data_IF_200748921585
#
_entry.id   IF_200748921585
#
_cell.length_a   1.000
_cell.length_b   1.000
_cell.length_c   1.000
_cell.angle_alpha   90.00
_cell.angle_beta   90.00
_cell.angle_gamma   90.00
#
_symmetry.space_group_name_H-M   'P 1'
#
loop_
_entity.id
_entity.type
_entity.pdbx_description
1 polymer ?
2 polymer ?
3 non-polymer ?
4 non-polymer ?
5 water ?
#
# COMPACT_ATOMS: atom_id res chain seq x y z
N UNK A 3 -13.71 20.76 5.54
CA UNK A 3 -12.91 20.23 6.68
C UNK A 3 -11.99 21.31 7.26
N UNK A 4 -11.22 20.93 8.29
CA UNK A 4 -10.13 21.74 8.83
C UNK A 4 -8.91 20.82 8.98
N UNK A 5 -7.85 21.13 8.25
CA UNK A 5 -6.74 20.22 8.07
C UNK A 5 -5.46 20.83 8.65
N UNK A 6 -4.96 20.28 9.77
CA UNK A 6 -3.71 20.76 10.37
C UNK A 6 -2.61 20.90 9.33
N UNK A 7 -1.76 21.93 9.46
CA UNK A 7 -0.82 22.27 8.39
C UNK A 7 0.05 21.10 7.93
N UNK A 8 0.46 20.24 8.84
CA UNK A 8 1.33 19.12 8.49
C UNK A 8 0.63 18.16 7.53
N UNK A 9 -0.66 17.90 7.77
CA UNK A 9 -1.47 17.06 6.89
C UNK A 9 -1.63 17.68 5.50
N UNK A 10 -1.70 19.00 5.42
CA UNK A 10 -1.77 19.67 4.11
C UNK A 10 -0.51 19.40 3.31
N UNK A 11 0.65 19.36 3.98
CA UNK A 11 1.91 19.08 3.32
C UNK A 11 2.01 17.60 2.89
N UNK A 12 1.52 16.69 3.72
CA UNK A 12 1.51 15.26 3.37
C UNK A 12 0.58 14.97 2.20
N UNK A 13 -0.47 15.76 2.06
CA UNK A 13 -1.45 15.60 0.98
C UNK A 13 -0.86 15.99 -0.37
N UNK A 14 0.03 16.97 -0.38
CA UNK A 14 0.68 17.45 -1.61
C UNK A 14 1.59 16.39 -2.26
N UNK A 15 1.96 15.37 -1.49
CA UNK A 15 2.81 14.28 -1.97
C UNK A 15 2.07 13.15 -2.70
N UNK A 16 0.74 13.17 -2.65
CA UNK A 16 -0.09 12.16 -3.30
C UNK A 16 -0.08 12.29 -4.82
N UNK A 17 0.36 11.26 -5.54
CA UNK A 17 0.48 11.34 -7.00
C UNK A 17 -0.87 11.34 -7.72
N UNK A 18 -0.88 11.73 -9.00
CA UNK A 18 -2.11 11.70 -9.80
C UNK A 18 -2.48 10.26 -10.08
N UNK A 19 -3.51 9.78 -9.38
CA UNK A 19 -4.00 8.41 -9.52
C UNK A 19 -4.24 7.99 -10.99
N UNK A 20 -4.92 8.85 -11.77
CA UNK A 20 -5.22 8.51 -13.18
C UNK A 20 -4.01 8.20 -14.06
N UNK A 21 -2.86 8.80 -13.77
CA UNK A 21 -1.64 8.59 -14.56
C UNK A 21 -0.93 7.29 -14.16
N UNK A 22 -0.90 7.01 -12.85
CA UNK A 22 -0.39 5.73 -12.36
C UNK A 22 -1.21 4.57 -12.94
N UNK A 23 -2.52 4.79 -13.02
CA UNK A 23 -3.51 3.81 -13.44
C UNK A 23 -3.33 3.32 -14.87
N UNK A 24 -3.15 4.28 -15.79
CA UNK A 24 -2.99 3.97 -17.22
C UNK A 24 -1.56 3.62 -17.59
N UNK A 25 -0.60 4.08 -16.77
CA UNK A 25 0.80 3.66 -16.89
C UNK A 25 0.92 2.16 -16.63
N UNK A 26 0.21 1.66 -15.63
CA UNK A 26 0.29 0.25 -15.24
C UNK A 26 -0.50 -0.61 -16.21
N UNK A 27 -1.59 -0.07 -16.73
CA UNK A 27 -2.41 -0.75 -17.74
C UNK A 27 -1.67 -0.89 -19.06
N UNK A 28 -1.01 0.18 -19.48
CA UNK A 28 -0.29 0.19 -20.76
C UNK A 28 0.88 -0.79 -20.72
N UNK A 29 1.59 -0.79 -19.59
CA UNK A 29 2.70 -1.72 -19.36
C UNK A 29 2.26 -3.18 -19.43
N UNK A 30 1.10 -3.49 -18.87
CA UNK A 30 0.59 -4.87 -18.83
C UNK A 30 0.17 -5.34 -20.21
N UNK A 31 -0.32 -4.40 -21.03
CA UNK A 31 -0.69 -4.70 -22.41
C UNK A 31 0.55 -5.01 -23.25
N UNK A 32 1.68 -4.40 -22.89
CA UNK A 32 2.95 -4.59 -23.58
C UNK A 32 3.57 -5.95 -23.29
N UNK A 33 3.60 -6.31 -22.02
CA UNK A 33 4.02 -7.65 -21.58
C UNK A 33 3.14 -8.77 -22.16
N UNK A 34 2.08 -8.39 -22.89
CA UNK A 34 1.26 -9.31 -23.66
C UNK A 34 0.48 -10.27 -22.74
N UNK A 42 3.11 -16.98 -22.70
CA UNK A 42 1.69 -16.68 -22.88
C UNK A 42 0.99 -16.49 -21.51
N UNK A 43 1.26 -15.32 -20.91
CA UNK A 43 0.99 -14.98 -19.50
C UNK A 43 -0.21 -15.61 -18.80
N UNK A 44 -0.01 -15.92 -17.51
CA UNK A 44 -1.04 -16.50 -16.65
C UNK A 44 -1.65 -15.44 -15.73
N UNK A 45 -2.81 -15.75 -15.17
CA UNK A 45 -3.58 -14.80 -14.37
C UNK A 45 -2.81 -14.27 -13.16
N UNK A 46 -2.24 -15.20 -12.39
CA UNK A 46 -1.51 -14.85 -11.19
C UNK A 46 -0.22 -14.11 -11.52
N UNK A 47 0.42 -14.49 -12.62
CA UNK A 47 1.62 -13.81 -13.07
C UNK A 47 1.36 -12.37 -13.48
N UNK A 48 0.20 -12.13 -14.10
CA UNK A 48 -0.23 -10.79 -14.51
C UNK A 48 -0.43 -9.87 -13.30
N UNK A 49 -0.97 -10.43 -12.22
CA UNK A 49 -1.26 -9.68 -11.00
C UNK A 49 0.00 -9.38 -10.20
N UNK A 50 1.01 -10.23 -10.35
CA UNK A 50 2.31 -10.00 -9.72
C UNK A 50 3.01 -8.83 -10.36
N UNK A 51 2.82 -8.69 -11.67
CA UNK A 51 3.37 -7.58 -12.44
C UNK A 51 2.63 -6.28 -12.14
N UNK A 52 1.33 -6.37 -11.84
CA UNK A 52 0.52 -5.23 -11.46
C UNK A 52 0.87 -4.73 -10.04
N UNK A 53 1.17 -5.66 -9.15
CA UNK A 53 1.60 -5.33 -7.79
C UNK A 53 3.02 -4.76 -7.81
N UNK A 54 3.86 -5.32 -8.69
CA UNK A 54 5.25 -4.90 -8.81
C UNK A 54 5.33 -3.43 -9.24
N UNK A 55 4.60 -3.08 -10.30
CA UNK A 55 4.54 -1.71 -10.80
C UNK A 55 3.89 -0.74 -9.83
N UNK A 56 2.97 -1.23 -9.01
CA UNK A 56 2.38 -0.43 -7.95
C UNK A 56 3.45 -0.06 -6.91
N UNK A 57 4.39 -0.96 -6.72
CA UNK A 57 5.48 -0.76 -5.78
C UNK A 57 6.49 0.27 -6.28
N UNK A 58 6.71 0.32 -7.59
CA UNK A 58 7.46 1.40 -8.23
C UNK A 58 6.80 2.72 -7.90
N UNK A 59 5.47 2.75 -7.99
CA UNK A 59 4.69 3.93 -7.73
C UNK A 59 4.77 4.36 -6.25
N UNK A 60 4.87 3.39 -5.35
CA UNK A 60 4.99 3.68 -3.92
C UNK A 60 6.35 4.26 -3.59
N UNK A 61 7.41 3.71 -4.18
CA UNK A 61 8.77 4.17 -3.94
C UNK A 61 8.95 5.59 -4.48
N UNK A 62 8.26 5.89 -5.57
CA UNK A 62 8.29 7.21 -6.20
C UNK A 62 7.68 8.26 -5.27
N UNK A 63 6.56 7.91 -4.66
CA UNK A 63 5.85 8.79 -3.74
C UNK A 63 6.68 9.08 -2.49
N UNK A 64 7.32 8.04 -1.95
CA UNK A 64 8.14 8.15 -0.76
C UNK A 64 9.38 9.01 -1.01
N UNK A 65 9.92 8.87 -2.22
CA UNK A 65 11.18 9.48 -2.61
C UNK A 65 11.13 11.01 -2.63
N UNK A 66 9.95 11.55 -2.91
CA UNK A 66 9.75 13.00 -2.96
C UNK A 66 8.79 13.45 -1.85
N UNK A 67 8.71 12.65 -0.78
CA UNK A 67 7.93 12.99 0.40
C UNK A 67 8.76 13.85 1.34
N UNK A 68 8.08 14.54 2.26
CA UNK A 68 8.66 15.67 3.00
C UNK A 68 9.94 15.34 3.75
N UNK A 69 9.85 14.39 4.68
CA UNK A 69 10.95 14.12 5.58
C UNK A 69 11.83 12.98 5.05
N UNK A 70 11.26 12.19 4.14
CA UNK A 70 11.94 11.05 3.55
C UNK A 70 13.03 11.50 2.57
N UNK A 71 12.75 12.54 1.81
CA UNK A 71 13.72 13.14 0.91
C UNK A 71 15.00 13.61 1.63
N UNK A 72 14.90 13.85 2.94
CA UNK A 72 16.03 14.31 3.76
C UNK A 72 16.91 13.18 4.30
N UNK A 73 16.47 11.94 4.17
CA UNK A 73 17.27 10.80 4.65
C UNK A 73 18.33 10.41 3.64
N UNK A 74 19.43 9.85 4.14
CA UNK A 74 20.40 9.17 3.30
C UNK A 74 19.74 7.94 2.69
N UNK A 75 20.21 7.51 1.52
CA UNK A 75 19.60 6.40 0.80
C UNK A 75 19.53 5.13 1.65
N UNK A 76 20.54 4.91 2.50
CA UNK A 76 20.59 3.71 3.34
C UNK A 76 19.48 3.68 4.39
N UNK A 77 19.13 4.86 4.91
CA UNK A 77 18.00 4.98 5.83
C UNK A 77 16.70 4.76 5.09
N UNK A 78 16.60 5.34 3.89
CA UNK A 78 15.42 5.19 3.04
C UNK A 78 15.13 3.73 2.71
N UNK A 79 16.16 2.96 2.38
CA UNK A 79 16.01 1.54 2.06
C UNK A 79 15.55 0.73 3.28
N UNK A 80 16.19 0.94 4.42
CA UNK A 80 15.83 0.27 5.67
C UNK A 80 14.35 0.46 6.01
N UNK A 81 13.88 1.70 5.92
CA UNK A 81 12.47 2.00 6.17
C UNK A 81 11.52 1.29 5.20
N UNK A 82 11.84 1.31 3.91
CA UNK A 82 10.96 0.75 2.88
C UNK A 82 11.01 -0.79 2.84
N UNK A 83 12.17 -1.39 3.15
CA UNK A 83 12.27 -2.84 3.30
C UNK A 83 11.40 -3.34 4.46
N UNK A 84 11.16 -2.47 5.42
CA UNK A 84 10.33 -2.78 6.57
C UNK A 84 8.84 -2.64 6.31
N UNK A 85 8.44 -1.77 5.38
CA UNK A 85 7.02 -1.37 5.25
C UNK A 85 6.42 -1.44 3.84
N UNK A 86 7.13 -2.06 2.89
CA UNK A 86 6.71 -2.06 1.50
C UNK A 86 5.37 -2.76 1.32
N UNK A 87 5.20 -3.88 2.01
CA UNK A 87 3.99 -4.69 1.85
C UNK A 87 2.84 -4.05 2.61
N UNK A 88 3.12 -3.36 3.71
CA UNK A 88 2.09 -2.61 4.45
C UNK A 88 1.54 -1.46 3.64
N UNK A 89 2.43 -0.78 2.92
CA UNK A 89 2.04 0.31 2.05
C UNK A 89 1.20 -0.19 0.89
N UNK A 90 1.46 -1.40 0.39
CA UNK A 90 0.67 -1.95 -0.70
C UNK A 90 -0.72 -2.33 -0.22
N UNK A 91 -0.78 -2.90 0.98
CA UNK A 91 -2.05 -3.28 1.60
C UNK A 91 -2.89 -2.05 1.91
N UNK A 92 -2.27 -1.05 2.53
CA UNK A 92 -2.97 0.19 2.89
C UNK A 92 -3.49 0.87 1.61
N UNK A 93 -2.64 0.90 0.60
CA UNK A 93 -2.98 1.41 -0.72
C UNK A 93 -4.20 0.66 -1.28
N UNK A 94 -4.19 -0.66 -1.18
CA UNK A 94 -5.27 -1.51 -1.69
C UNK A 94 -6.56 -1.30 -0.90
N UNK A 95 -6.42 -1.26 0.43
CA UNK A 95 -7.54 -1.10 1.36
C UNK A 95 -8.25 0.24 1.17
N UNK A 96 -7.48 1.32 0.99
CA UNK A 96 -8.01 2.67 0.80
C UNK A 96 -8.67 2.82 -0.58
N UNK A 97 -8.21 2.03 -1.55
CA UNK A 97 -8.85 1.95 -2.87
C UNK A 97 -10.23 1.30 -2.78
N UNK A 98 -10.38 0.33 -1.88
CA UNK A 98 -11.67 -0.35 -1.70
C UNK A 98 -12.68 0.50 -0.93
N UNK A 99 -12.21 1.40 -0.08
CA UNK A 99 -13.11 2.29 0.68
C UNK A 99 -13.76 3.32 -0.26
N UNK A 100 -12.93 3.98 -1.06
CA UNK A 100 -13.37 5.05 -1.96
C UNK A 100 -14.14 4.51 -3.17
N UNK A 101 -13.48 3.68 -3.97
CA UNK A 101 -14.02 3.19 -5.26
C UNK A 101 -14.78 1.86 -5.17
N UNK A 102 -14.50 1.06 -4.16
CA UNK A 102 -15.14 -0.23 -3.99
C UNK A 102 -16.65 -0.14 -3.82
N UNK A 103 -17.35 -1.15 -4.35
CA UNK A 103 -18.81 -1.23 -4.27
C UNK A 103 -19.20 -2.61 -3.70
N UNK A 104 -20.41 -3.07 -3.99
CA UNK A 104 -20.91 -4.35 -3.50
C UNK A 104 -20.29 -5.54 -4.25
N UNK A 105 -19.45 -6.29 -3.56
CA UNK A 105 -18.86 -7.51 -4.09
C UNK A 105 -18.04 -7.26 -5.35
N UNK A 106 -17.01 -6.44 -5.23
CA UNK A 106 -16.16 -6.07 -6.36
C UNK A 106 -14.87 -5.43 -5.90
N UNK A 107 -13.75 -6.14 -6.05
CA UNK A 107 -12.43 -5.57 -5.79
C UNK A 107 -12.07 -4.54 -6.87
N UNK A 108 -11.88 -3.29 -6.47
CA UNK A 108 -11.36 -2.25 -7.36
C UNK A 108 -9.84 -2.35 -7.47
N UNK A 109 -9.34 -2.53 -8.69
CA UNK A 109 -7.91 -2.68 -8.96
C UNK A 109 -7.20 -1.33 -9.15
N UNK A 110 -5.87 -1.36 -9.09
CA UNK A 110 -5.05 -0.16 -9.29
C UNK A 110 -5.13 0.37 -10.73
N UNK A 111 -5.47 -0.53 -11.66
CA UNK A 111 -5.63 -0.19 -13.08
C UNK A 111 -7.01 0.40 -13.43
N UNK A 112 -7.93 0.43 -12.47
CA UNK A 112 -9.18 1.16 -12.62
C UNK A 112 -10.44 0.33 -12.78
N UNK A 113 -10.29 -0.97 -13.01
CA UNK A 113 -11.44 -1.84 -13.25
C UNK A 113 -11.98 -2.45 -11.95
N UNK A 114 -13.15 -3.06 -12.04
CA UNK A 114 -13.77 -3.72 -10.89
C UNK A 114 -14.00 -5.18 -11.21
N UNK A 115 -13.10 -6.04 -10.75
CA UNK A 115 -13.31 -7.48 -10.85
C UNK A 115 -14.32 -7.90 -9.77
N UNK A 116 -15.32 -8.67 -10.15
CA UNK A 116 -16.33 -9.14 -9.20
C UNK A 116 -15.67 -10.10 -8.24
N UNK A 117 -15.96 -9.99 -6.94
CA UNK A 117 -15.41 -10.88 -5.93
C UNK A 117 -15.77 -12.34 -6.22
N UNK A 118 -16.87 -12.58 -6.93
CA UNK A 118 -17.29 -13.93 -7.36
C UNK A 118 -16.17 -14.68 -8.10
N UNK A 119 -15.50 -13.96 -9.00
CA UNK A 119 -14.38 -14.48 -9.79
C UNK A 119 -13.22 -14.99 -8.92
N UNK A 120 -12.92 -14.26 -7.84
CA UNK A 120 -11.81 -14.62 -6.96
C UNK A 120 -12.18 -15.80 -6.06
N UNK A 121 -13.42 -15.81 -5.57
CA UNK A 121 -13.92 -16.87 -4.70
C UNK A 121 -13.83 -18.27 -5.32
N UNK A 122 -14.17 -18.38 -6.58
CA UNK A 122 -14.21 -19.67 -7.27
C UNK A 122 -12.83 -20.24 -7.65
N UNK A 123 -11.83 -19.35 -7.79
CA UNK A 123 -10.51 -19.74 -8.29
C UNK A 123 -9.39 -19.69 -7.24
N UNK A 124 -9.70 -19.20 -6.03
CA UNK A 124 -8.69 -19.00 -4.99
C UNK A 124 -8.59 -20.20 -4.06
N UNK A 125 -7.36 -20.60 -3.74
CA UNK A 125 -7.13 -21.67 -2.78
C UNK A 125 -7.29 -21.20 -1.34
N UNK A 126 -6.78 -21.99 -0.39
CA UNK A 126 -7.00 -21.75 1.02
C UNK A 126 -6.27 -20.54 1.55
N UNK A 127 -4.97 -20.44 1.26
CA UNK A 127 -4.14 -19.33 1.76
C UNK A 127 -4.70 -17.99 1.31
N UNK A 128 -5.01 -17.88 0.03
CA UNK A 128 -5.47 -16.64 -0.55
C UNK A 128 -6.85 -16.26 -0.07
N UNK A 129 -7.67 -17.26 0.22
CA UNK A 129 -9.01 -17.03 0.78
C UNK A 129 -8.92 -16.44 2.19
N UNK A 130 -7.99 -16.97 2.99
CA UNK A 130 -7.73 -16.45 4.33
C UNK A 130 -7.25 -15.00 4.27
N UNK A 131 -6.49 -14.68 3.22
CA UNK A 131 -5.91 -13.34 3.05
C UNK A 131 -6.93 -12.33 2.53
N UNK A 132 -7.70 -12.74 1.53
CA UNK A 132 -8.67 -11.87 0.87
C UNK A 132 -9.78 -11.52 1.85
N UNK A 133 -10.11 -12.49 2.70
CA UNK A 133 -11.19 -12.32 3.67
C UNK A 133 -10.76 -11.45 4.85
N UNK A 134 -9.55 -11.65 5.36
CA UNK A 134 -9.02 -10.76 6.41
C UNK A 134 -8.96 -9.33 5.90
N UNK A 135 -8.56 -9.17 4.63
CA UNK A 135 -8.52 -7.88 3.97
C UNK A 135 -9.88 -7.20 3.88
N UNK A 136 -10.92 -8.00 3.64
CA UNK A 136 -12.28 -7.47 3.45
C UNK A 136 -12.94 -7.02 4.75
N UNK A 137 -12.66 -7.73 5.84
CA UNK A 137 -13.17 -7.33 7.16
C UNK A 137 -12.46 -6.06 7.62
N UNK A 138 -11.25 -5.83 7.11
CA UNK A 138 -10.49 -4.63 7.41
C UNK A 138 -11.04 -3.43 6.62
N UNK A 139 -11.34 -3.68 5.35
CA UNK A 139 -11.96 -2.67 4.48
C UNK A 139 -13.29 -2.22 5.07
N UNK A 140 -14.06 -3.16 5.59
CA UNK A 140 -15.40 -2.89 6.10
C UNK A 140 -15.36 -2.18 7.46
N UNK A 141 -14.29 -2.39 8.21
CA UNK A 141 -14.08 -1.68 9.47
C UNK A 141 -13.80 -0.21 9.17
N UNK A 142 -12.93 0.02 8.19
CA UNK A 142 -12.56 1.36 7.74
C UNK A 142 -13.71 2.03 7.01
N UNK A 143 -14.56 1.24 6.35
CA UNK A 143 -15.68 1.81 5.61
C UNK A 143 -16.64 2.45 6.60
N UNK A 144 -16.85 1.77 7.72
CA UNK A 144 -17.76 2.19 8.77
C UNK A 144 -17.18 3.30 9.65
N UNK A 145 -15.89 3.60 9.51
CA UNK A 145 -15.25 4.73 10.18
C UNK A 145 -15.21 5.99 9.30
N UNK A 146 -15.93 5.99 8.18
CA UNK A 146 -15.79 7.02 7.16
C UNK A 146 -14.33 7.44 7.00
N UNK A 147 -13.49 6.45 6.79
CA UNK A 147 -12.06 6.64 6.51
C UNK A 147 -11.90 7.60 5.34
N UNK A 148 -11.15 8.67 5.53
CA UNK A 148 -10.96 9.68 4.47
C UNK A 148 -9.48 9.84 4.12
N UNK A 149 -9.20 10.76 3.19
CA UNK A 149 -7.85 10.91 2.65
C UNK A 149 -6.85 11.55 3.63
N UNK A 150 -7.34 12.42 4.52
CA UNK A 150 -6.50 13.03 5.53
C UNK A 150 -5.97 11.97 6.49
N UNK A 151 -6.88 11.11 6.94
CA UNK A 151 -6.56 10.02 7.85
C UNK A 151 -5.66 8.98 7.17
N UNK A 152 -5.89 8.76 5.88
CA UNK A 152 -5.13 7.77 5.11
C UNK A 152 -3.65 8.14 4.95
N UNK A 153 -3.39 9.38 4.54
CA UNK A 153 -2.04 9.87 4.34
C UNK A 153 -1.24 9.89 5.67
N UNK A 154 -1.93 10.14 6.78
CA UNK A 154 -1.32 10.04 8.10
C UNK A 154 -0.89 8.60 8.39
N UNK A 155 -1.80 7.66 8.19
CA UNK A 155 -1.50 6.25 8.43
C UNK A 155 -0.32 5.78 7.60
N UNK A 156 -0.21 6.30 6.37
CA UNK A 156 0.89 5.96 5.47
C UNK A 156 2.24 6.39 6.05
N UNK A 157 2.29 7.61 6.60
CA UNK A 157 3.51 8.15 7.20
C UNK A 157 3.85 7.49 8.54
N UNK A 158 2.86 7.05 9.31
CA UNK A 158 3.11 6.30 10.53
C UNK A 158 3.68 4.92 10.24
N UNK A 159 3.24 4.33 9.13
CA UNK A 159 3.72 3.03 8.66
C UNK A 159 5.13 3.15 8.09
N UNK A 160 5.36 4.19 7.29
CA UNK A 160 6.66 4.41 6.66
C UNK A 160 7.75 4.76 7.69
N UNK A 161 7.45 5.73 8.54
CA UNK A 161 8.36 6.18 9.59
C UNK A 161 8.20 5.35 10.87
N UNK A 162 8.53 4.07 10.78
CA UNK A 162 8.37 3.12 11.87
C UNK A 162 9.49 3.19 12.90
N UNK A 163 9.17 2.79 14.13
CA UNK A 163 10.13 2.78 15.23
C UNK A 163 10.72 1.39 15.50
N UNK A 164 10.26 0.38 14.75
CA UNK A 164 10.74 -0.99 14.90
C UNK A 164 11.91 -1.31 13.98
N UNK A 165 12.54 -0.28 13.43
CA UNK A 165 13.62 -0.45 12.45
C UNK A 165 14.96 -0.15 13.10
N UNK A 166 15.93 -1.04 12.85
CA UNK A 166 17.25 -0.97 13.46
C UNK A 166 18.27 -0.35 12.50
N UNK A 167 19.45 -0.05 13.01
CA UNK A 167 20.57 0.47 12.22
C UNK A 167 20.32 1.80 11.48
N UNK A 168 19.39 2.62 11.96
CA UNK A 168 19.15 3.93 11.33
C UNK A 168 20.19 4.96 11.79
N UNK A 169 20.91 5.54 10.83
CA UNK A 169 21.84 6.63 11.08
C UNK A 169 21.18 7.86 11.72
N UNK A 170 19.93 8.11 11.34
CA UNK A 170 19.19 9.29 11.78
C UNK A 170 17.85 8.88 12.40
N UNK A 171 17.92 8.10 13.47
CA UNK A 171 16.72 7.66 14.20
C UNK A 171 15.97 8.84 14.83
N UNK A 172 16.63 9.98 14.97
CA UNK A 172 16.02 11.17 15.58
C UNK A 172 14.94 11.80 14.68
N UNK A 173 15.19 11.83 13.38
CA UNK A 173 14.25 12.41 12.42
C UNK A 173 13.02 11.52 12.23
N UNK A 174 13.24 10.21 12.33
CA UNK A 174 12.17 9.23 12.18
C UNK A 174 11.21 9.34 13.36
N UNK A 175 11.78 9.33 14.57
CA UNK A 175 11.00 9.51 15.82
C UNK A 175 10.24 10.83 15.82
N UNK A 176 10.81 11.85 15.19
CA UNK A 176 10.20 13.18 15.13
C UNK A 176 8.95 13.28 14.28
N UNK A 177 8.91 12.51 13.20
CA UNK A 177 7.77 12.50 12.27
C UNK A 177 6.65 11.59 12.79
N UNK A 178 7.01 10.46 13.39
CA UNK A 178 6.08 9.71 14.22
C UNK A 178 5.35 10.67 15.17
N UNK A 179 6.13 11.40 15.98
CA UNK A 179 5.62 12.34 16.97
C UNK A 179 4.65 13.34 16.35
N UNK A 180 5.06 13.92 15.22
CA UNK A 180 4.31 15.04 14.63
C UNK A 180 3.07 14.60 13.85
N UNK A 181 3.16 13.44 13.20
CA UNK A 181 2.05 12.88 12.41
C UNK A 181 0.96 12.34 13.34
N UNK A 182 1.37 11.68 14.41
CA UNK A 182 0.47 11.21 15.47
C UNK A 182 -0.30 12.37 16.08
N UNK A 183 0.41 13.45 16.36
CA UNK A 183 -0.16 14.65 16.97
C UNK A 183 -1.04 15.43 15.98
N UNK A 184 -0.71 15.34 14.70
CA UNK A 184 -1.49 15.99 13.65
C UNK A 184 -2.79 15.26 13.43
N UNK A 185 -2.75 13.92 13.52
CA UNK A 185 -3.93 13.07 13.39
C UNK A 185 -4.82 13.20 14.62
N UNK A 186 -4.20 13.29 15.78
CA UNK A 186 -4.89 13.51 17.03
C UNK A 186 -5.65 14.83 16.99
N UNK A 187 -5.10 15.79 16.25
CA UNK A 187 -5.66 17.12 16.07
C UNK A 187 -6.84 17.13 15.10
N UNK A 188 -6.69 16.41 13.99
CA UNK A 188 -7.69 16.38 12.91
C UNK A 188 -8.96 15.65 13.34
N UNK A 189 -8.82 14.62 14.16
CA UNK A 189 -9.97 13.86 14.64
C UNK A 189 -10.72 14.63 15.70
N UNK A 190 -9.99 15.52 16.38
CA UNK A 190 -10.57 16.37 17.43
C UNK A 190 -11.43 17.51 16.85
N UNK A 191 -10.99 18.09 15.72
CA UNK A 191 -11.69 19.22 15.11
C UNK A 191 -12.83 18.78 14.20
N UNK A 192 -12.55 17.82 13.33
CA UNK A 192 -13.53 17.38 12.33
C UNK A 192 -14.57 16.40 12.87
N UNK A 193 -14.16 15.50 13.78
CA UNK A 193 -15.06 14.54 14.38
C UNK A 193 -15.10 14.70 15.92
N UNK A 194 -15.62 15.83 16.39
CA UNK A 194 -15.58 16.15 17.84
C UNK A 194 -16.34 15.16 18.71
N UNK A 195 -17.61 14.91 18.39
CA UNK A 195 -18.43 14.00 19.20
C UNK A 195 -18.17 12.52 18.90
N UNK A 196 -17.25 12.24 17.98
CA UNK A 196 -16.75 10.88 17.77
C UNK A 196 -15.35 10.76 18.37
N UNK A 197 -15.31 10.56 19.69
CA UNK A 197 -14.07 10.54 20.46
C UNK A 197 -13.22 9.32 20.12
N UNK A 198 -13.89 8.24 19.74
CA UNK A 198 -13.23 6.97 19.46
C UNK A 198 -12.42 6.95 18.17
N UNK A 199 -12.72 7.86 17.23
CA UNK A 199 -12.16 7.82 15.87
C UNK A 199 -10.66 7.64 15.80
N UNK A 200 -9.94 8.50 16.51
CA UNK A 200 -8.48 8.47 16.53
C UNK A 200 -7.95 7.06 16.85
N UNK A 201 -8.53 6.45 17.88
CA UNK A 201 -8.09 5.14 18.35
C UNK A 201 -8.48 4.00 17.44
N UNK A 202 -9.58 4.16 16.72
CA UNK A 202 -10.01 3.16 15.75
C UNK A 202 -9.07 3.13 14.55
N UNK A 203 -8.50 4.29 14.20
CA UNK A 203 -7.49 4.40 13.14
C UNK A 203 -6.16 3.79 13.56
N UNK A 204 -5.69 4.09 14.78
CA UNK A 204 -4.42 3.52 15.24
C UNK A 204 -4.46 1.99 15.45
N UNK A 205 -5.60 1.46 15.86
CA UNK A 205 -5.72 0.01 16.11
C UNK A 205 -5.80 -0.79 14.81
N UNK A 206 -6.03 -0.08 13.70
CA UNK A 206 -6.02 -0.67 12.38
C UNK A 206 -4.60 -0.93 11.86
N UNK A 207 -3.59 -0.37 12.53
CA UNK A 207 -2.19 -0.52 12.11
C UNK A 207 -1.59 -1.90 12.36
N UNK A 208 -1.73 -2.45 13.56
CA UNK A 208 -1.36 -3.86 13.81
C UNK A 208 -1.99 -4.86 12.84
N UNK A 209 -3.24 -4.62 12.45
CA UNK A 209 -3.93 -5.50 11.52
C UNK A 209 -3.34 -5.45 10.11
N UNK A 210 -2.94 -4.26 9.68
CA UNK A 210 -2.33 -4.03 8.38
C UNK A 210 -0.95 -4.68 8.31
N UNK A 211 -0.22 -4.57 9.41
CA UNK A 211 1.06 -5.23 9.56
C UNK A 211 0.89 -6.75 9.39
N UNK A 212 -0.16 -7.30 10.01
CA UNK A 212 -0.40 -8.74 10.04
C UNK A 212 -0.86 -9.28 8.69
N UNK A 213 -1.75 -8.57 8.03
CA UNK A 213 -2.20 -8.96 6.69
C UNK A 213 -1.03 -8.96 5.72
N UNK A 214 -0.09 -8.04 5.92
CA UNK A 214 1.03 -7.87 5.00
C UNK A 214 2.17 -8.89 5.21
N UNK A 215 2.39 -9.30 6.46
CA UNK A 215 3.28 -10.43 6.74
C UNK A 215 2.70 -11.72 6.17
N UNK A 216 1.39 -11.87 6.26
CA UNK A 216 0.70 -13.04 5.72
C UNK A 216 0.82 -13.04 4.20
N UNK A 217 0.73 -11.86 3.61
CA UNK A 217 0.76 -11.72 2.16
C UNK A 217 2.13 -12.09 1.62
N UNK A 218 3.17 -11.70 2.33
CA UNK A 218 4.54 -12.01 1.94
C UNK A 218 4.79 -13.52 2.02
N UNK A 219 4.23 -14.15 3.04
CA UNK A 219 4.38 -15.59 3.23
C UNK A 219 3.66 -16.35 2.12
N UNK A 220 2.56 -15.78 1.65
CA UNK A 220 1.79 -16.33 0.56
C UNK A 220 2.51 -16.14 -0.76
N UNK A 221 3.11 -14.96 -0.92
CA UNK A 221 3.82 -14.60 -2.15
C UNK A 221 5.12 -15.40 -2.26
N UNK A 222 5.73 -15.73 -1.12
CA UNK A 222 6.94 -16.52 -1.08
C UNK A 222 6.61 -17.98 -1.37
N UNK A 223 5.47 -18.43 -0.89
CA UNK A 223 5.01 -19.78 -1.18
C UNK A 223 4.83 -19.94 -2.70
N UNK A 224 4.18 -18.95 -3.31
CA UNK A 224 3.94 -18.94 -4.75
C UNK A 224 5.24 -18.85 -5.55
N UNK A 225 6.21 -18.11 -5.03
CA UNK A 225 7.52 -17.96 -5.66
C UNK A 225 8.33 -19.26 -5.69
N UNK A 226 8.22 -20.03 -4.61
CA UNK A 226 8.91 -21.30 -4.47
C UNK A 226 8.22 -22.40 -5.26
N UNK A 227 6.94 -22.19 -5.57
CA UNK A 227 6.17 -23.09 -6.41
C UNK A 227 6.40 -22.79 -7.89
N UNK A 228 7.12 -21.70 -8.18
CA UNK A 228 7.47 -21.33 -9.54
C UNK A 228 6.36 -20.58 -10.27
N UNK A 229 5.58 -19.79 -9.54
CA UNK A 229 4.41 -19.10 -10.09
C UNK A 229 4.66 -17.61 -10.31
N UNK A 230 5.69 -17.06 -9.67
CA UNK A 230 5.99 -15.64 -9.75
C UNK A 230 7.05 -15.45 -10.83
N UNK A 231 6.66 -14.93 -12.00
CA UNK A 231 7.57 -14.83 -13.16
C UNK A 231 8.85 -14.06 -12.86
N UNK A 232 9.91 -14.36 -13.62
CA UNK A 232 11.30 -14.09 -13.20
C UNK A 232 11.57 -12.71 -12.63
N UNK A 233 11.54 -12.66 -11.29
CA UNK A 233 12.14 -11.60 -10.47
C UNK A 233 11.86 -10.14 -10.83
N UNK A 234 11.75 -9.34 -9.78
CA UNK A 234 11.21 -7.99 -9.88
C UNK A 234 11.52 -7.21 -8.59
N UNK A 235 10.91 -6.03 -8.44
CA UNK A 235 11.02 -5.29 -7.20
C UNK A 235 10.37 -6.09 -6.08
N UNK A 236 9.28 -6.79 -6.37
CA UNK A 236 8.52 -7.46 -5.31
C UNK A 236 9.27 -8.63 -4.67
N UNK A 237 9.96 -9.43 -5.49
CA UNK A 237 10.73 -10.56 -5.01
C UNK A 237 12.06 -10.10 -4.36
N UNK A 238 12.61 -8.98 -4.84
CA UNK A 238 13.80 -8.41 -4.20
C UNK A 238 13.50 -7.87 -2.81
N UNK A 239 12.32 -7.27 -2.62
CA UNK A 239 11.91 -6.84 -1.29
C UNK A 239 11.67 -8.07 -0.44
N UNK A 240 11.06 -9.08 -1.05
CA UNK A 240 10.75 -10.34 -0.37
C UNK A 240 12.01 -11.10 0.06
N UNK A 241 13.15 -10.80 -0.56
CA UNK A 241 14.40 -11.53 -0.34
C UNK A 241 15.15 -11.10 0.94
N UNK A 242 14.71 -10.05 1.61
CA UNK A 242 15.21 -9.73 2.95
C UNK A 242 14.29 -8.76 3.66
N UNK B 1 22.97 -5.49 -1.59
CA UNK B 1 21.75 -5.98 -0.89
C UNK B 1 20.54 -5.84 -1.81
N UNK B 2 20.11 -4.61 -2.05
CA UNK B 2 18.94 -4.30 -2.86
C UNK B 2 19.31 -3.33 -3.97
N UNK B 3 19.87 -3.85 -5.05
CA UNK B 3 20.37 -3.01 -6.14
C UNK B 3 19.24 -2.23 -6.82
N UNK B 4 18.10 -2.87 -7.01
CA UNK B 4 16.93 -2.25 -7.65
C UNK B 4 16.29 -1.15 -6.79
N UNK B 5 16.14 -1.40 -5.49
CA UNK B 5 15.60 -0.39 -4.56
C UNK B 5 16.49 0.84 -4.53
N UNK B 6 17.80 0.62 -4.53
CA UNK B 6 18.76 1.71 -4.53
C UNK B 6 18.69 2.54 -5.82
N UNK B 7 18.56 1.85 -6.96
CA UNK B 7 18.47 2.53 -8.25
C UNK B 7 17.26 3.47 -8.29
N UNK B 8 16.14 3.00 -7.73
CA UNK B 8 14.89 3.75 -7.77
C UNK B 8 14.91 4.95 -6.81
N UNK B 9 15.76 4.88 -5.79
CA UNK B 9 15.90 5.98 -4.83
C UNK B 9 16.93 7.06 -5.23
N UNK B 10 17.79 6.77 -6.20
CA UNK B 10 18.85 7.69 -6.66
C UNK B 10 18.48 8.43 -7.96
N UNK B 11 18.06 7.68 -8.98
CA UNK B 11 17.63 8.24 -10.26
C UNK B 11 17.22 7.12 -11.22
N UNK C 2 -3.83 -12.58 -21.60
CA UNK C 2 -4.92 -13.34 -22.26
C UNK C 2 -6.27 -13.14 -21.56
N UNK C 3 -6.66 -14.04 -20.66
CA UNK C 3 -8.05 -14.09 -20.19
C UNK C 3 -8.40 -12.90 -19.31
N UNK C 4 -7.67 -12.73 -18.21
CA UNK C 4 -7.93 -11.64 -17.25
C UNK C 4 -7.72 -10.26 -17.84
N UNK C 5 -6.62 -10.07 -18.55
CA UNK C 5 -6.30 -8.77 -19.13
C UNK C 5 -7.37 -8.31 -20.13
N UNK C 6 -7.88 -9.24 -20.94
CA UNK C 6 -8.93 -8.93 -21.90
C UNK C 6 -10.25 -8.57 -21.20
N UNK C 7 -10.54 -9.26 -20.11
CA UNK C 7 -11.71 -8.96 -19.28
C UNK C 7 -11.66 -7.53 -18.72
N UNK C 8 -10.47 -7.06 -18.39
CA UNK C 8 -10.30 -5.73 -17.79
C UNK C 8 -10.55 -4.60 -18.79
N UNK C 9 -10.01 -4.76 -20.00
CA UNK C 9 -10.19 -3.77 -21.06
C UNK C 9 -11.66 -3.64 -21.48
N UNK C 10 -12.32 -4.78 -21.68
CA UNK C 10 -13.66 -4.83 -22.25
C UNK C 10 -14.77 -4.23 -21.37
N UNK C 11 -14.47 -4.02 -20.08
CA UNK C 11 -15.36 -3.27 -19.19
C UNK C 11 -14.55 -2.54 -18.11
X LIG D 1 -8.47 -14.93 -8.38
X LIG D 1 -8.06 -14.99 -9.53
X LIG D 1 -8.10 -13.80 -10.48
X LIG D 1 -8.62 -12.52 -9.84
X LIG D 1 -7.50 -11.66 -9.27
X LIG D 1 -8.03 -10.59 -8.30
X LIG D 1 -6.90 -9.77 -7.66
X LIG D 1 -7.23 -9.37 -6.23
X LIG D 1 -5.99 -8.87 -5.45
X LIG D 1 -5.78 -7.38 -5.63
X LIG D 1 -4.30 -7.00 -5.67
X LIG D 1 -3.66 -6.99 -4.28
X LIG D 1 -2.76 -5.77 -4.11
X LIG D 1 -2.16 -5.71 -2.72
X LIG D 1 -0.99 -6.65 -2.58
X LIG D 1 -0.15 -6.54 -1.55
X LIG D 1 1.04 -7.46 -1.39
X LIG D 1 -7.51 -16.26 -10.01
X LIG D 1 -6.84 -17.15 -9.11
X LIG D 1 -5.45 -16.63 -8.73
X LIG D 1 -4.62 -17.73 -8.07
X LIG D 1 -5.04 -18.07 -6.74
X LIG D 1 -4.14 -19.15 -5.96
X LIG D 1 -2.74 -18.60 -5.91
X LIG D 1 -4.39 -20.50 -6.59
X LIG D 1 -4.70 -19.26 -4.45
X LIG D 1 -3.75 -19.35 -3.37
X LIG D 1 -3.71 -20.70 -2.67
X LIG D 1 -4.48 -20.64 -1.49
X LIG D 1 -2.29 -21.07 -2.27
X LIG D 1 -2.21 -22.48 -2.15
X LIG D 1 -2.89 -23.27 -0.93
X LIG D 1 -4.26 -23.78 -1.34
X LIG D 1 -2.74 -22.43 0.31
X LIG D 1 -1.99 -24.62 -0.79
X LIG D 1 -1.80 -25.26 0.46
X LIG D 1 -2.97 -26.16 0.84
X LIG D 1 -3.23 -26.02 2.33
X LIG D 1 -3.93 -24.84 2.60
X LIG D 1 -2.69 -27.52 0.54
X LIG D 1 -5.58 -15.52 -7.84
X LIG D 1 -4.49 -14.57 -7.86
X LIG D 1 -4.05 -14.20 -8.94
X LIG D 1 -3.93 -14.04 -6.57
X LIG D 1 -4.27 -12.57 -6.34
X LIG D 1 -3.23 -11.63 -6.96
X LIG D 1 -1.85 -11.85 -6.37
X LIG D 1 -1.07 -10.56 -6.23
X LIG D 1 0.32 -10.87 -5.66
X LIG D 1 0.87 -9.73 -4.80
X LIG D 1 1.28 -10.21 -3.43
X LIG D 1 0.38 -10.57 -2.51
X LIG D 1 -1.11 -10.56 -2.76
X LIG D 1 -1.88 -10.57 -1.44
X LIG D 1 -3.38 -10.41 -1.72
X LIG D 1 -4.17 -10.39 -0.42
X LIG D 1 -4.25 -8.99 0.17
X LIG D 1 -5.41 -8.23 -0.41
X LIG E 1 -0.24 5.87 -4.27
X LIG E 1 -1.26 6.88 -4.82
X LIG E 1 1.03 6.56 -3.80
X LIG E 1 0.12 4.83 -5.32
X LIG E 1 -0.84 5.22 -3.09
X LIG E 1 -2.58 6.37 -4.84
X LIG E 1 1.60 5.82 -2.73
X LIG E 1 -0.99 4.03 -5.70
#
# INVERSE_FOLDING_TARGET
SPASIPHLILELLKCEPDEPQVQAKIMAYLQQEQANRSKHEKLSTFGLMCKMADQTLFSIVEWARSSIFFRELKVDDQMKLLQNCWSELLILDHIYRQVVHGKEGSIFLVTGQQVDYSIIASQAGATLNNLMSHAQELVAKLRSLQFDQREFVCLKFLVLFSLDVKNLENFQLVEGVQEQVNAALLDYTMCNYPQQTEKFGQLLLRLPEIRAISMQAEEYLYYKHLNGDVPYNNLLIEMLHAKRA
ENALLRYLLDK
ENALLRYLLDK
P3A O43 C42 C44 C45 C46 C47 C48 C49 C50 C51 C52 C53 C54 C55 C56 C57 C58 O41 C40 C38 C39 O19 P16 O17 O18 O15 C14 C6 O7 C8 O9 P10 O12 O13 O11 C1 C2 C4 O5 O3 O37 C21 O20 C22 C23 C24 C25 C26 C27 C28 C29 C30 C31 C32 C33 C34 C35 C36
TRS C C1 C2 C3 N O1 O2 O3
#
